data_IF_735833412473
#
_entry.id   IF_735833412473
#
_cell.length_a   1.000
_cell.length_b   1.000
_cell.length_c   1.000
_cell.angle_alpha   90.00
_cell.angle_beta   90.00
_cell.angle_gamma   90.00
#
_symmetry.space_group_name_H-M   'P 1'
#
loop_
_entity.id
_entity.type
_entity.pdbx_description
1 polymer ?
#
# COMPACT_ATOMS: atom_id res chain seq x y z
N UNK A 1 -0.50 10.10 20.71
CA UNK A 1 -1.37 9.75 19.96
C UNK A 1 -0.86 8.66 18.88
N UNK A 2 -1.98 7.61 18.90
CA UNK A 2 -1.62 6.40 18.19
C UNK A 2 -1.12 6.43 17.02
N UNK A 3 0.18 5.89 16.72
CA UNK A 3 0.50 5.45 15.20
C UNK A 3 -0.46 5.06 14.54
N UNK A 4 -1.03 5.20 13.14
CA UNK A 4 -1.56 4.85 12.19
C UNK A 4 -1.09 4.09 11.08
N UNK A 5 -1.32 2.44 11.12
CA UNK A 5 -0.86 1.47 10.21
C UNK A 5 -1.96 1.29 8.80
N UNK A 6 -1.49 1.00 7.88
CA UNK A 6 -2.34 0.77 6.56
C UNK A 6 -1.01 -0.09 6.08
N UNK A 7 -2.12 -1.06 5.60
CA UNK A 7 -1.47 -2.21 4.78
C UNK A 7 -1.25 -2.18 3.26
N UNK A 8 -0.01 -2.61 2.64
CA UNK A 8 -0.37 -2.14 1.22
C UNK A 8 -0.13 -3.67 0.73
N UNK A 9 -1.08 -3.58 -0.46
CA UNK A 9 -0.61 -5.50 -0.79
C UNK A 9 -0.66 -4.90 -2.60
N UNK A 10 0.10 -4.96 -3.32
CA UNK A 10 -0.05 -4.54 -4.91
C UNK A 10 1.02 -5.92 -5.29
N UNK A 11 0.66 -5.94 -6.92
CA UNK A 11 1.39 -6.93 -7.94
C UNK A 11 2.91 -6.20 -7.42
N UNK A 12 3.44 -7.19 -7.13
CA UNK A 12 5.11 -6.72 -6.93
C UNK A 12 6.42 -7.55 -8.67
N UNK A 13 5.44 -8.11 -8.93
CA UNK A 13 6.10 -8.73 -10.22
C UNK A 13 5.76 -7.37 -11.15
N UNK A 14 4.54 -6.71 -11.38
CA UNK A 14 4.88 -5.43 -11.86
C UNK A 14 5.07 -4.13 -11.61
N UNK A 15 6.30 -3.43 -12.73
CA UNK A 15 6.63 -2.30 -12.25
C UNK A 15 5.79 -1.00 -12.08
N UNK A 16 4.72 -0.92 -12.70
CA UNK A 16 3.59 0.15 -12.84
C UNK A 16 2.64 0.10 -11.29
N UNK A 17 2.87 -1.58 -10.73
CA UNK A 17 2.16 -1.45 -9.30
C UNK A 17 3.29 -1.18 -7.90
N UNK A 18 4.42 -1.59 -8.34
CA UNK A 18 5.72 -1.10 -7.56
C UNK A 18 5.98 0.62 -7.70
N UNK A 19 5.69 1.21 -8.75
CA UNK A 19 5.72 2.06 -8.43
C UNK A 19 4.40 3.46 -8.08
N UNK A 20 3.46 2.73 -8.26
CA UNK A 20 1.95 2.91 -7.37
C UNK A 20 2.37 2.87 -6.15
N UNK A 21 2.95 1.71 -5.53
CA UNK A 21 3.09 1.27 -4.28
C UNK A 21 3.71 2.37 -3.48
N UNK A 22 5.11 2.73 -3.95
CA UNK A 22 5.99 4.12 -3.48
C UNK A 22 5.33 5.08 -3.34
N UNK A 23 4.45 5.62 -4.45
CA UNK A 23 4.27 7.00 -4.39
C UNK A 23 3.04 6.79 -3.10
N UNK A 24 2.13 5.82 -3.04
CA UNK A 24 1.19 5.92 -1.52
C UNK A 24 1.97 5.50 -0.49
N UNK A 25 3.15 4.58 -0.54
CA UNK A 25 3.75 5.06 0.98
C UNK A 25 4.65 6.17 1.29
N UNK A 26 4.99 6.93 0.10
CA UNK A 26 5.11 8.70 0.52
C UNK A 26 4.53 9.16 0.74
N UNK A 27 3.06 8.95 0.36
CA UNK A 27 2.17 10.15 0.73
C UNK A 27 1.31 9.96 1.78
N UNK A 28 1.38 8.53 2.56
CA UNK A 28 1.05 8.22 3.79
C UNK A 28 2.32 8.61 4.81
N UNK A 29 3.35 8.16 4.72
CA UNK A 29 4.30 8.96 5.54
C UNK A 29 4.39 10.07 5.64
N UNK A 30 4.13 11.44 4.53
CA UNK A 30 4.21 12.38 4.97
C UNK A 30 2.86 12.84 5.56
N UNK A 31 1.61 12.22 5.91
CA UNK A 31 0.69 12.30 6.58
C UNK A 31 0.84 12.05 7.69
N UNK A 32 1.81 11.22 8.47
CA UNK A 32 1.74 10.69 9.74
C UNK A 32 1.55 9.01 9.94
N UNK A 33 0.98 8.47 8.64
CA UNK A 33 0.48 7.28 8.72
C UNK A 33 1.89 6.60 8.36
N UNK A 34 2.04 5.25 9.37
CA UNK A 34 3.11 4.38 8.55
C UNK A 34 2.84 3.30 7.94
N UNK A 35 3.21 2.73 6.17
CA UNK A 35 2.75 1.99 5.58
C UNK A 35 3.07 0.82 6.37
N UNK A 36 2.76 -0.56 5.88
CA UNK A 36 2.92 -1.45 6.77
C UNK A 36 3.13 -2.38 4.99
N UNK A 37 3.84 -3.32 5.14
CA UNK A 37 3.58 -4.25 3.56
C UNK A 37 4.22 -5.95 4.69
N UNK A 38 4.09 -7.08 4.16
CA UNK A 38 4.60 -8.25 4.13
C UNK A 38 6.27 -8.33 3.88
N UNK A 39 7.06 -9.04 4.86
CA UNK A 39 8.14 -9.22 4.35
C UNK A 39 8.52 -9.17 3.40
N UNK A 40 7.71 -10.63 2.63
CA UNK A 40 8.22 -10.84 1.13
C UNK A 40 7.74 -9.40 0.36
N UNK A 41 7.00 -8.80 0.42
CA UNK A 41 6.49 -7.70 -0.57
C UNK A 41 7.67 -6.71 -0.32
N UNK A 42 7.94 -6.32 1.29
CA UNK A 42 8.81 -5.34 1.72
C UNK A 42 9.83 -5.32 0.85
N UNK A 43 10.56 -6.56 0.79
CA UNK A 43 11.58 -7.07 0.51
C UNK A 43 11.70 -6.85 -1.58
N UNK A 44 10.53 -6.79 -2.27
CA UNK A 44 10.48 -6.81 -3.51
C UNK A 44 10.83 -4.92 -3.52
N UNK A 45 10.34 -4.45 -2.96
CA UNK A 45 10.13 -2.82 -2.81
C UNK A 45 11.59 -2.23 -2.66
N UNK A 46 12.03 -2.85 -1.87
CA UNK A 46 13.51 -2.29 -1.31
C UNK A 46 14.28 -3.02 -2.40
N UNK A 47 13.99 -4.41 -3.16
CA UNK A 47 15.00 -4.25 -3.83
C UNK A 47 14.73 -3.33 -5.32
N UNK A 48 13.33 -3.08 -5.71
CA UNK A 48 12.95 -2.06 -7.17
C UNK A 48 13.82 -0.60 -6.57
N UNK A 49 13.47 -0.27 -5.28
CA UNK A 49 14.37 0.87 -4.97
C UNK A 49 15.66 0.82 -5.41
N UNK A 50 16.26 0.12 -5.18
CA UNK A 50 17.69 0.06 -5.36
C UNK A 50 18.10 -0.20 -6.92
N UNK A 51 17.18 -0.06 -8.00
CA UNK A 51 17.61 -0.35 -9.24
C UNK A 51 17.24 1.32 -9.46
N UNK A 52 16.88 2.03 -8.87
CA UNK A 52 16.16 3.53 -9.39
C UNK A 52 17.53 4.73 -8.70
N UNK A 53 17.31 5.83 -9.73
CA UNK A 53 18.71 6.84 -9.82
C UNK A 53 18.57 7.68 -8.29
N UNK A 54 17.34 7.53 -7.91
CA UNK A 54 16.98 8.23 -6.77
C UNK A 54 16.18 7.39 -5.79
N UNK A 55 16.55 6.62 -5.66
CA UNK A 55 15.41 5.67 -3.79
C UNK A 55 14.63 6.79 -3.41
N UNK A 56 13.84 6.43 -2.87
CA UNK A 56 12.26 7.10 -2.22
C UNK A 56 12.77 6.86 -0.76
N UNK A 57 12.99 7.53 -0.20
CA UNK A 57 13.47 7.44 1.64
C UNK A 57 12.03 6.71 2.29
N UNK A 58 10.89 6.76 1.53
CA UNK A 58 9.69 6.04 2.30
C UNK A 58 9.51 4.27 2.23
N UNK A 59 10.32 4.11 1.26
CA UNK A 59 10.40 2.95 1.08
C UNK A 59 11.35 2.30 3.03
N UNK A 60 11.96 3.13 3.15
CA UNK A 60 12.95 2.14 4.31
C UNK A 60 11.83 2.59 5.76
N UNK A 61 10.73 3.08 5.33
CA UNK A 61 9.88 3.28 6.87
C UNK A 61 8.75 2.51 6.37
N UNK A 62 8.79 1.64 5.43
CA UNK A 62 7.69 0.34 6.33
C UNK A 62 7.92 -0.30 7.15
N UNK A 63 7.11 -0.75 7.68
CA UNK A 63 6.81 -1.76 8.79
C UNK A 63 6.71 -3.19 7.95
N UNK A 64 7.33 -4.35 8.82
CA UNK A 64 6.49 -5.34 8.17
C UNK A 64 5.64 -5.63 9.25
N UNK A 65 4.89 -6.79 8.44
CA UNK A 65 3.62 -7.16 8.90
C UNK A 65 3.94 -8.52 9.65
N UNK A 66 3.39 -8.78 11.25
CA UNK A 66 4.06 -9.68 11.82
C UNK A 66 5.54 -9.87 12.48
N UNK A 67 5.91 -8.75 11.97
CA UNK A 67 7.42 -8.59 12.65
C UNK A 67 7.60 -7.19 13.41
N UNK A 68 7.21 -6.08 13.02
CA UNK A 68 7.38 -5.06 13.71
C UNK A 68 5.60 -4.46 13.90
N UNK A 69 4.29 -5.02 13.31
CA UNK A 69 3.49 -4.66 13.72
C UNK A 69 2.25 -5.58 13.39
N UNK A 70 1.30 -5.95 14.14
CA UNK A 70 0.29 -6.99 14.51
C UNK A 70 -0.39 -6.55 13.65
N UNK A 71 -1.08 -7.53 12.94
CA UNK A 71 -1.95 -7.54 12.46
C UNK A 71 -3.80 -6.69 12.62
N UNK A 72 -3.84 -6.63 13.91
CA UNK A 72 -4.76 -6.03 14.74
C UNK A 72 -4.60 -5.13 14.40
N UNK A 73 -3.49 -4.28 14.50
CA UNK A 73 -3.13 -2.89 14.54
C UNK A 73 -3.62 -1.91 13.29
N UNK A 74 -3.70 -2.41 12.22
CA UNK A 74 -3.59 -2.07 10.73
C UNK A 74 -5.69 -1.62 10.57
N UNK A 75 -5.47 -0.09 10.51
CA UNK A 75 -6.84 0.24 10.21
C UNK A 75 -7.56 -0.35 8.90
N UNK A 76 -6.97 -0.16 7.60
CA UNK A 76 -7.70 -0.46 6.34
C UNK A 76 -6.15 -0.90 5.67
N UNK A 77 -6.63 -1.79 4.73
CA UNK A 77 -5.56 -2.17 3.29
C UNK A 77 -5.52 -1.49 2.33
N UNK A 78 -4.71 -0.95 1.87
CA UNK A 78 -5.15 -0.19 0.44
C UNK A 78 -4.59 -1.41 -0.37
N UNK A 79 -4.99 -2.01 -1.52
CA UNK A 79 -4.75 -2.70 -2.53
C UNK A 79 -4.39 -2.16 -4.17
N UNK A 80 -3.63 -2.34 -4.64
CA UNK A 80 -3.42 -1.69 -5.77
C UNK A 80 -3.00 -2.77 -7.07
N UNK A 81 -4.15 -2.76 -8.01
CA UNK A 81 -4.08 -4.08 -8.75
C UNK A 81 -5.38 -4.00 -8.75
N UNK A 82 -6.06 -5.39 -9.71
CA UNK A 82 -6.95 -6.51 -10.13
C UNK A 82 -7.31 -7.21 -8.98
N UNK A 83 -8.36 -7.84 -9.83
CA UNK A 83 -8.92 -8.89 -8.55
C UNK A 83 -8.13 -9.98 -7.97
N UNK A 84 -7.15 -10.29 -8.68
CA UNK A 84 -6.26 -11.43 -8.72
C UNK A 84 -5.29 -10.92 -6.69
N UNK A 85 -5.51 -9.72 -6.54
CA UNK A 85 -4.32 -8.74 -5.80
C UNK A 85 -5.51 -8.05 -4.82
N UNK A 86 -6.51 -8.70 -4.81
CA UNK A 86 -7.40 -7.98 -3.89
C UNK A 86 -7.61 -9.92 -3.28
N UNK A 87 -7.59 -10.64 -3.95
CA UNK A 87 -7.86 -12.15 -3.08
C UNK A 87 -6.82 -12.50 -2.26
N UNK A 88 -5.39 -11.73 -2.89
CA UNK A 88 -4.38 -12.05 -2.13
C UNK A 88 -4.40 -11.06 -0.90
N UNK A 89 -4.78 -9.90 -1.02
CA UNK A 89 -5.17 -9.24 0.05
C UNK A 89 -5.82 -9.72 1.55
N UNK A 90 -7.11 -10.19 0.73
CA UNK A 90 -8.48 -10.85 1.36
C UNK A 90 -7.54 -11.91 2.49
N UNK A 91 -6.68 -12.87 1.63
CA UNK A 91 -6.28 -14.07 2.97
C UNK A 91 -4.84 -13.39 3.73
N UNK A 92 -4.54 -12.62 3.43
CA UNK A 92 -3.53 -11.83 4.29
C UNK A 92 -4.20 -11.54 5.35
N UNK A 93 -5.34 -10.87 4.98
CA UNK A 93 -6.53 -9.83 6.36
C UNK A 93 -7.43 -11.12 7.23
N UNK A 94 -7.34 -12.00 6.49
CA UNK A 94 -8.61 -13.28 6.78
C UNK A 94 -8.86 -13.09 8.40
N UNK A 95 -7.83 -13.11 9.19
CA UNK A 95 -8.30 -13.33 10.40
C UNK A 95 -8.39 -12.18 11.42
N UNK A 96 -7.90 -10.64 10.43
CA UNK A 96 -8.33 -9.97 10.76
C UNK A 96 -9.35 -8.59 10.54
N UNK A 97 -11.08 -8.58 10.74
CA UNK A 97 -11.71 -8.16 9.89
C UNK A 97 -11.27 -6.46 9.44
N UNK A 98 -10.33 -6.46 8.73
CA UNK A 98 -9.88 -5.03 8.40
C UNK A 98 -10.60 -4.98 7.07
N UNK A 99 -10.84 -3.60 6.63
CA UNK A 99 -11.27 -3.17 5.60
C UNK A 99 -10.78 -3.45 3.99
N UNK A 100 -10.52 -3.42 2.94
CA UNK A 100 -9.94 -3.45 1.80
C UNK A 100 -10.38 -2.10 1.09
N UNK A 101 -9.49 -1.38 0.92
CA UNK A 101 -9.71 0.16 -0.02
C UNK A 101 -8.95 -0.45 -1.17
N UNK A 102 -9.25 -0.92 -2.73
CA UNK A 102 -8.91 -1.05 -3.79
C UNK A 102 -8.83 0.11 -4.56
N UNK A 103 -7.65 -0.28 -5.44
CA UNK A 103 -7.16 1.02 -6.60
C UNK A 103 -7.11 0.11 -7.65
N UNK A 104 -7.79 0.35 -8.67
CA UNK A 104 -7.54 -0.42 -9.85
C UNK A 104 -6.59 0.42 -10.63
N UNK A 105 -5.38 -0.64 -10.66
CA UNK A 105 -4.64 0.14 -11.87
C UNK A 105 -4.95 0.12 -13.35
N UNK A 106 -4.31 0.74 -13.99
CA UNK A 106 -3.92 0.59 -15.75
C UNK A 106 -3.83 -0.36 -16.27
N UNK A 107 -3.70 -0.47 -17.87
CA UNK A 107 -3.23 -2.26 -18.03
C UNK A 107 -1.88 -2.15 -18.33
N UNK A 108 -1.63 -0.66 -18.91
CA UNK A 108 -0.55 -0.05 -19.51
C UNK A 108 0.82 -0.21 -18.31
N UNK A 109 2.01 -0.39 -18.74
CA UNK A 109 3.03 -0.54 -18.23
C UNK A 109 3.71 0.39 -17.93
N UNK A 110 2.82 1.91 -17.41
CA UNK A 110 3.54 3.16 -17.39
C UNK A 110 2.33 3.50 -15.78
N UNK A 111 2.26 4.30 -15.33
CA UNK A 111 1.45 4.92 -13.90
C UNK A 111 1.06 6.37 -14.99
N UNK A 112 -0.63 6.44 -15.46
CA UNK A 112 -0.81 7.77 -16.21
C UNK A 112 -0.91 8.16 -14.96
N UNK A 113 -1.25 10.43 -15.63
CA UNK A 113 -1.19 11.01 -14.36
C UNK A 113 -2.90 10.87 -14.11
N UNK A 114 -4.01 10.18 -14.49
CA UNK A 114 -5.22 10.20 -13.91
C UNK A 114 -5.17 8.97 -12.81
N UNK A 115 -4.50 8.06 -13.04
CA UNK A 115 -4.01 7.53 -12.26
C UNK A 115 -3.33 7.65 -10.75
N UNK A 116 -2.33 8.68 -11.24
CA UNK A 116 -1.75 9.04 -9.98
C UNK A 116 -2.60 9.77 -8.88
N UNK A 117 -3.57 10.84 -9.75
CA UNK A 117 -4.55 11.50 -9.22
C UNK A 117 -5.21 10.76 -8.51
N UNK A 118 -5.75 9.28 -8.99
CA UNK A 118 -6.75 8.46 -8.34
C UNK A 118 -6.06 7.77 -6.84
N UNK A 119 -4.53 7.87 -6.67
CA UNK A 119 -3.91 7.46 -5.96
C UNK A 119 -4.44 8.40 -4.57
N UNK A 120 -3.69 9.63 -5.10
CA UNK A 120 -3.34 10.63 -4.40
C UNK A 120 -4.98 11.08 -3.53
N UNK A 121 -6.09 10.56 -4.24
CA UNK A 121 -7.28 10.54 -3.52
C UNK A 121 -7.97 9.65 -2.88
N UNK A 122 -7.38 8.81 -3.06
CA UNK A 122 -6.92 7.32 -1.89
C UNK A 122 -6.49 7.33 -1.12
N UNK A 123 -5.21 7.81 -1.31
CA UNK A 123 -4.40 8.34 0.15
C UNK A 123 -5.13 9.41 1.04
N UNK A 124 -6.04 10.62 0.16
CA UNK A 124 -6.62 11.39 0.61
C UNK A 124 -7.93 11.02 2.03
N UNK A 125 -8.50 10.00 1.35
CA UNK A 125 -9.80 9.19 2.18
C UNK A 125 -9.32 9.03 3.30
N UNK A 126 -8.36 7.90 3.01
CA UNK A 126 -7.05 7.07 3.96
C UNK A 126 -7.15 8.32 4.95
N UNK A 127 -6.52 9.41 5.19
CA UNK A 127 -6.15 10.40 6.01
C UNK A 127 -7.21 10.84 6.65
N UNK A 128 -8.38 11.02 5.73
CA UNK A 128 -9.40 11.56 6.74
C UNK A 128 -10.48 10.81 6.73
N UNK A 129 -10.15 9.55 7.09
CA UNK A 129 -11.21 8.26 6.89
C UNK A 129 -12.44 8.36 6.51
N UNK A 130 -12.08 8.64 5.53
CA UNK A 130 -13.74 8.71 4.64
C UNK A 130 -13.16 7.67 3.42
N UNK A 131 -13.38 6.28 4.14
CA UNK A 131 -13.62 5.07 3.46
C UNK A 131 -14.91 4.22 4.04
N UNK A 132 -15.72 3.31 3.22
CA UNK A 132 -16.71 2.26 3.69
C UNK A 132 -15.82 1.24 4.29
N UNK A 133 -16.47 0.88 6.04
CA UNK A 133 -15.62 0.05 6.81
C UNK A 133 -16.63 -1.08 6.52
N UNK A 134 -17.00 -2.44 5.53
CA UNK A 134 -17.67 -3.35 5.31
C UNK A 134 -17.18 -4.66 6.47
N UNK A 135 -18.18 -4.80 7.05
CA UNK A 135 -17.71 -6.08 8.02
C UNK A 135 -18.63 -7.26 7.91
#
# INVERSE_FOLDING_TARGET
MSTRYVLIVSHTGREDSLLAGTEVCAQLSAAGIKPVMTLTERDAYVEFSRSQVAPHEAISNIAVLDGEVDGQELEVVMVLGGDGTILKAAEVVREWATPLLGINLGHVGFLAESERDGLSDAVARVVEHDYLVKE
#
